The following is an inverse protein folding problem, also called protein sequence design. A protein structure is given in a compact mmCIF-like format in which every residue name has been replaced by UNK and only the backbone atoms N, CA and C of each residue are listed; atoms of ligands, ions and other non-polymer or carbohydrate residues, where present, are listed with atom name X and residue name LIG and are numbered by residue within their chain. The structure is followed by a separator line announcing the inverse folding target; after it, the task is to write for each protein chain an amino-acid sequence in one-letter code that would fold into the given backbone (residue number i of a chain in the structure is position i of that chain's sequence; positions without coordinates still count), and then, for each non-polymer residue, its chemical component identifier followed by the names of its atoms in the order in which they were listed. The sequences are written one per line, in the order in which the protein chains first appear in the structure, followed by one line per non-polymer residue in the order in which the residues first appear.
data_IF_238570482885
#
_entry.id   IF_238570482885
#
_cell.length_a   1.000
_cell.length_b   1.000
_cell.length_c   1.000
_cell.angle_alpha   90.00
_cell.angle_beta   90.00
_cell.angle_gamma   90.00
#
_symmetry.space_group_name_H-M   'P 1'
#
loop_
_entity.id
_entity.type
_entity.pdbx_description
1 polymer ?
#
# COMPACT_ATOMS: atom_id res chain seq x y z
N UNK A 1 -14.89 -6.12 12.94
CA UNK A 1 -14.48 -5.91 11.94
C UNK A 1 -15.32 -6.55 10.48
N UNK A 2 -15.64 -6.11 9.51
CA UNK A 2 -15.96 -6.70 8.35
C UNK A 2 -14.38 -6.59 7.66
N UNK A 3 -14.06 -8.09 7.47
CA UNK A 3 -12.68 -8.13 6.89
C UNK A 3 -13.09 -8.04 5.26
N UNK A 4 -11.86 -7.18 4.69
CA UNK A 4 -11.82 -6.81 3.29
C UNK A 4 -12.05 -8.15 1.99
N UNK A 5 -10.94 -9.23 2.84
CA UNK A 5 -11.30 -10.35 2.43
C UNK A 5 -11.52 -11.50 3.20
N UNK A 6 -11.83 -12.76 2.19
CA UNK A 6 -12.00 -13.71 3.23
C UNK A 6 -11.32 -14.70 3.37
N UNK A 7 -9.89 -14.23 2.64
CA UNK A 7 -8.82 -15.09 2.44
C UNK A 7 -7.68 -14.27 3.60
N UNK A 8 -7.01 -15.26 4.57
CA UNK A 8 -6.00 -14.68 5.72
C UNK A 8 -5.05 -14.51 5.02
N UNK A 9 -4.65 -14.69 3.85
CA UNK A 9 -3.14 -14.66 3.53
C UNK A 9 -2.78 -13.04 3.25
N UNK A 10 -3.99 -12.40 2.03
CA UNK A 10 -4.55 -11.32 1.25
C UNK A 10 -5.15 -10.24 2.51
N UNK A 11 -5.79 -10.83 3.54
CA UNK A 11 -5.87 -9.55 4.84
C UNK A 11 -4.58 -9.46 5.45
N UNK A 12 -3.83 -10.21 5.56
CA UNK A 12 -2.38 -10.12 6.22
C UNK A 12 -1.52 -9.29 5.30
N UNK A 13 -2.11 -9.35 3.98
CA UNK A 13 -0.93 -8.46 2.95
C UNK A 13 -2.08 -7.19 2.72
N UNK A 14 -3.13 -7.41 3.27
CA UNK A 14 -3.81 -5.56 3.15
C UNK A 14 -2.86 -4.78 4.13
N UNK A 15 -2.98 -5.41 5.39
CA UNK A 15 -2.62 -4.93 6.27
C UNK A 15 -1.26 -4.16 6.65
N UNK A 16 -0.24 -5.36 5.74
CA UNK A 16 1.06 -5.15 5.79
C UNK A 16 1.38 -3.96 5.04
N UNK A 17 0.30 -3.75 3.43
CA UNK A 17 0.66 -2.49 2.58
C UNK A 17 0.35 -1.64 3.46
N UNK A 18 -0.86 -1.41 4.08
CA UNK A 18 -1.33 0.08 4.66
C UNK A 18 -0.69 0.50 5.50
N UNK A 19 -0.08 -0.81 6.35
CA UNK A 19 1.26 0.16 7.39
C UNK A 19 2.66 0.57 6.76
N UNK A 20 2.98 -0.24 5.99
CA UNK A 20 4.06 0.30 4.97
C UNK A 20 3.91 1.68 4.14
N UNK A 21 2.76 2.01 3.67
CA UNK A 21 2.17 3.21 2.97
C UNK A 21 1.91 4.35 4.07
N UNK A 22 1.21 4.07 5.33
CA UNK A 22 1.10 5.13 6.63
C UNK A 22 2.45 4.93 7.16
N UNK A 23 3.32 4.16 7.60
CA UNK A 23 4.97 4.83 7.55
C UNK A 23 5.54 5.57 6.92
N UNK A 24 5.43 5.04 5.56
CA UNK A 24 6.72 6.50 4.42
C UNK A 24 5.99 7.70 4.24
N UNK A 25 4.51 7.67 4.51
CA UNK A 25 3.73 9.04 3.68
C UNK A 25 4.31 9.37 2.41
N UNK A 26 4.45 8.48 1.22
CA UNK A 26 5.02 8.87 -0.15
C UNK A 26 4.66 9.85 -0.70
N UNK A 27 3.31 10.28 -0.22
CA UNK A 27 2.71 11.29 -0.86
C UNK A 27 2.56 12.47 -0.10
N UNK A 28 3.44 12.61 1.01
CA UNK A 28 3.17 13.36 1.90
C UNK A 28 1.71 14.08 2.51
N UNK A 29 0.87 12.98 2.71
CA UNK A 29 -0.66 13.02 2.66
C UNK A 29 -0.63 13.22 4.17
N UNK A 30 -1.92 14.65 4.82
CA UNK A 30 -1.68 14.78 6.11
C UNK A 30 -2.31 13.72 6.86
N UNK A 31 -2.05 12.37 6.62
CA UNK A 31 -1.87 10.98 7.21
C UNK A 31 -1.46 10.98 8.55
N UNK A 32 -0.60 11.44 8.51
CA UNK A 32 0.95 11.33 10.00
C UNK A 32 0.25 12.03 10.83
N UNK A 33 -0.17 13.68 10.67
CA UNK A 33 -0.78 14.25 11.38
C UNK A 33 -2.07 14.00 12.36
N UNK A 34 -3.18 13.37 11.81
CA UNK A 34 -4.05 12.83 12.23
C UNK A 34 -4.55 11.82 12.86
N UNK A 35 -3.62 10.38 12.36
CA UNK A 35 -3.71 9.06 12.81
C UNK A 35 -4.69 8.62 11.84
N UNK A 36 -4.74 9.23 10.78
CA UNK A 36 -5.88 8.56 9.50
C UNK A 36 -5.33 7.31 8.83
N UNK A 37 -5.48 6.03 9.98
CA UNK A 37 -5.06 4.75 8.95
C UNK A 37 -5.76 4.38 7.88
N UNK A 38 -7.39 4.61 7.82
CA UNK A 38 -8.13 4.25 6.41
C UNK A 38 -7.64 5.16 4.76
N UNK A 39 -7.31 5.80 4.65
CA UNK A 39 -6.88 6.51 3.67
C UNK A 39 -5.84 5.77 2.74
N UNK A 40 -4.86 4.80 3.32
CA UNK A 40 -3.71 4.45 2.71
C UNK A 40 -5.05 2.81 2.88
N UNK A 41 -5.58 2.31 2.99
CA UNK A 41 -6.79 1.15 3.28
C UNK A 41 -6.58 1.01 1.64
N UNK A 42 -7.47 2.16 0.99
CA UNK A 42 -7.71 1.91 -0.38
C UNK A 42 -6.74 1.57 -1.37
N UNK A 43 -5.49 2.03 -1.29
CA UNK A 43 -4.07 1.95 -1.96
C UNK A 43 -3.74 0.12 -1.86
N UNK A 44 -3.61 0.17 -0.79
CA UNK A 44 -3.35 -1.24 0.00
C UNK A 44 -4.19 -2.72 -0.67
N UNK A 45 -5.37 -1.56 -0.71
CA UNK A 45 -5.95 -3.34 -1.17
C UNK A 45 -6.10 -3.17 -3.04
N UNK A 46 -5.69 -2.30 -3.32
CA UNK A 46 -5.54 -1.73 -4.95
C UNK A 46 -4.13 -2.74 -5.52
N UNK A 47 -3.35 -2.50 -4.51
CA UNK A 47 -2.61 -3.17 -4.72
C UNK A 47 -2.11 -4.88 -4.32
N UNK A 48 -3.00 -4.96 -3.29
CA UNK A 48 -3.58 -6.52 -3.28
C UNK A 48 -4.34 -7.32 -4.45
N UNK A 49 -5.00 -6.49 -4.97
CA UNK A 49 -5.82 -6.95 -6.21
C UNK A 49 -4.56 -6.77 -7.48
N UNK A 50 -3.75 -5.94 -7.70
CA UNK A 50 -2.89 -6.45 -8.52
C UNK A 50 -1.99 -7.35 -8.30
N UNK A 51 -1.80 -7.87 -7.49
CA UNK A 51 -0.91 -9.34 -6.70
C UNK A 51 -1.58 -10.38 -6.86
N UNK A 52 -3.23 -10.32 -6.62
CA UNK A 52 -4.14 -11.69 -7.65
C UNK A 52 -3.91 -11.38 -8.75
N UNK A 53 -3.86 -10.36 -9.45
CA UNK A 53 -3.69 -10.80 -11.06
C UNK A 53 -2.43 -10.62 -11.35
N UNK A 54 -1.17 -11.72 -10.35
CA UNK A 54 0.18 -11.88 -10.72
C UNK A 54 1.01 -10.89 -11.55
N UNK A 55 0.76 -9.76 -10.59
CA UNK A 55 1.89 -8.25 -10.77
C UNK A 55 2.77 -8.87 -9.15
N UNK A 56 4.35 -8.87 -9.74
CA UNK A 56 4.81 -8.54 -9.04
C UNK A 56 4.73 -7.80 -7.38
N UNK A 57 5.00 -7.54 -5.96
CA UNK A 57 4.47 -6.72 -5.08
C UNK A 57 4.88 -5.29 -5.32
N UNK A 58 6.08 -5.26 -5.84
CA UNK A 58 6.97 -3.95 -6.28
C UNK A 58 5.81 -2.93 -7.34
N UNK A 59 5.61 -4.00 -8.52
CA UNK A 59 4.95 -3.38 -9.70
C UNK A 59 3.49 -3.28 -8.86
N UNK A 60 3.05 -3.82 -8.30
CA UNK A 60 1.28 -3.42 -7.67
C UNK A 60 1.69 -2.45 -6.76
N UNK A 61 2.35 -2.20 -5.44
CA UNK A 61 2.62 -0.68 -5.14
C UNK A 61 2.63 0.44 -6.01
N UNK A 62 3.30 0.16 -7.03
CA UNK A 62 3.73 1.57 -8.46
C UNK A 62 2.55 1.55 -8.76
N UNK A 63 1.66 0.47 -9.40
CA UNK A 63 0.38 0.70 -10.02
C UNK A 63 -0.71 1.18 -9.29
N UNK A 64 -0.36 0.81 -7.92
CA UNK A 64 -1.48 1.44 -6.68
C UNK A 64 -1.35 2.96 -7.04
N UNK A 65 -0.52 3.49 -6.76
CA UNK A 65 0.31 4.52 -6.14
C UNK A 65 0.27 5.36 -7.37
N UNK A 66 0.60 4.54 -8.41
CA UNK A 66 -0.06 5.64 -9.75
C UNK A 66 -1.86 5.76 -10.05
N UNK A 67 -2.48 4.64 -10.13
CA UNK A 67 -3.59 4.78 -9.91
C UNK A 67 -4.47 6.34 -9.20
N UNK A 68 -3.80 6.26 -8.00
CA UNK A 68 -4.61 7.32 -6.88
C UNK A 68 -3.65 8.48 -7.29
N UNK A 69 -2.40 8.82 -7.51
CA UNK A 69 -1.51 9.77 -7.82
C UNK A 69 -0.77 10.08 -8.77
N UNK A 70 -1.13 9.64 -9.83
CA UNK A 70 -0.80 9.50 -11.22
C UNK A 70 0.76 9.93 -11.52
N UNK A 71 1.14 10.60 -12.31
CA UNK A 71 2.70 11.48 -12.52
C UNK A 71 3.16 11.73 -11.26
N UNK A 72 3.00 11.85 -10.10
CA UNK A 72 3.56 12.50 -8.74
C UNK A 72 4.15 11.45 -8.53
N UNK A 73 4.25 10.14 -8.89
CA UNK A 73 4.75 8.80 -8.56
C UNK A 73 5.87 8.35 -8.78
N UNK A 74 7.10 8.80 -8.11
CA UNK A 74 8.80 8.65 -8.44
C UNK A 74 8.83 6.96 -8.19
N UNK A 75 10.01 6.62 -8.76
CA UNK A 75 10.68 5.48 -8.13
C UNK A 75 11.14 5.49 -7.05
N UNK A 76 11.65 6.32 -6.31
CA UNK A 76 12.40 6.26 -5.01
C UNK A 76 10.66 6.27 -4.44
N UNK A 77 9.92 6.99 -4.24
CA UNK A 77 8.67 6.52 -3.68
C UNK A 77 7.81 5.28 -3.53
N UNK A 78 8.03 4.90 -4.63
CA UNK A 78 7.40 3.42 -4.92
C UNK A 78 8.64 2.37 -4.08
N UNK A 79 9.82 2.49 -3.98
CA UNK A 79 11.30 2.08 -3.26
C UNK A 79 10.81 2.15 -1.94
N UNK A 80 10.43 3.49 -1.38
CA UNK A 80 10.27 3.15 0.64
C UNK A 80 9.71 2.37 0.77
N UNK A 81 8.26 2.46 -0.16
CA UNK A 81 6.99 1.77 0.45
C UNK A 81 7.18 0.26 0.07
N UNK A 82 7.61 -0.43 -0.71
CA UNK A 82 8.28 -1.37 -0.83
C UNK A 82 9.28 -1.89 0.02
N UNK A 83 10.39 -1.10 0.25
CA UNK A 83 11.55 -1.79 1.26
C UNK A 83 10.62 -1.56 2.38
N UNK A 84 9.79 -0.79 3.08
CA UNK A 84 9.10 -0.90 4.47
C UNK A 84 8.27 -1.92 4.02
N UNK A 85 7.30 -2.69 3.54
CA UNK A 85 7.06 -4.35 3.27
C UNK A 85 7.17 -5.25 3.32
N UNK A 86 8.64 -5.76 2.90
CA UNK A 86 9.61 -6.58 3.28
C UNK A 86 10.43 -6.46 4.19
N UNK A 87 10.26 -5.20 4.75
CA UNK A 87 11.34 -5.38 5.95
C UNK A 87 10.24 -5.61 7.22
N UNK A 88 11.07 -7.28 7.68
CA UNK A 88 9.84 -7.79 8.86
C UNK A 88 10.17 -6.93 10.04
N UNK A 89 9.27 -5.81 10.94
CA UNK A 89 9.06 -6.14 12.27
C UNK A 89 8.88 -7.49 12.74
#
# INVERSE_FOLDING_TARGET
MKTAYTDPELEQLLERFNKALFETDPMNTCCQENDNYDEYERIAATAVNYMVKGASERDAIEKALVDSFDDLVTEDKVDQVFTASVMKN
#
